data_IF_082677935530
#
_entry.id   IF_082677935530
#
_cell.length_a   1.000
_cell.length_b   1.000
_cell.length_c   1.000
_cell.angle_alpha   90.00
_cell.angle_beta   90.00
_cell.angle_gamma   90.00
#
_symmetry.space_group_name_H-M   'P 1'
#
loop_
_entity.id
_entity.type
_entity.pdbx_description
1 polymer ?
#
# COMPACT_ATOMS: atom_id res chain seq x y z
N UNK A 1 70.34 -0.31 6.57
CA UNK A 1 69.22 0.10 7.00
C UNK A 1 68.44 0.44 6.45
N UNK A 2 67.51 -0.57 5.84
CA UNK A 2 66.49 -0.95 4.63
C UNK A 2 64.96 -0.57 5.38
N UNK A 3 64.42 0.47 5.09
CA UNK A 3 63.11 0.80 5.01
C UNK A 3 62.46 -0.18 4.66
N UNK A 4 61.52 -0.85 4.46
CA UNK A 4 60.23 -1.28 3.54
C UNK A 4 59.01 -0.67 4.02
N UNK A 5 59.05 -0.24 3.02
CA UNK A 5 57.16 0.49 2.87
C UNK A 5 56.19 -0.90 2.74
N UNK A 6 55.30 -0.58 3.37
CA UNK A 6 54.35 -2.10 2.98
C UNK A 6 53.25 -1.00 2.66
N UNK A 7 52.79 -1.15 1.18
CA UNK A 7 51.69 -0.56 1.09
C UNK A 7 50.63 -1.41 1.03
N UNK A 8 49.94 -1.37 1.93
CA UNK A 8 48.82 -1.94 2.58
C UNK A 8 47.59 -1.64 1.39
N UNK A 9 47.50 -2.27 0.64
CA UNK A 9 46.24 -1.81 -1.03
C UNK A 9 45.12 -2.59 -0.11
N UNK A 10 44.47 -1.19 0.48
CA UNK A 10 42.72 -1.09 0.25
C UNK A 10 42.11 -1.10 -1.19
N UNK A 11 42.09 -2.88 -1.52
CA UNK A 11 41.18 -3.43 -2.21
C UNK A 11 39.57 -2.81 -1.61
N UNK A 12 38.94 -1.88 -1.80
CA UNK A 12 37.44 -1.82 -1.98
C UNK A 12 36.80 -2.62 -2.98
N UNK A 13 36.14 -3.28 -2.34
CA UNK A 13 35.27 -4.34 -3.30
C UNK A 13 33.74 -3.21 -3.11
N UNK A 14 33.76 -2.79 -4.67
CA UNK A 14 32.57 -2.00 -4.66
C UNK A 14 31.78 -3.37 -4.99
N UNK A 15 30.70 -3.88 -3.93
CA UNK A 15 29.93 -3.99 -3.96
C UNK A 15 29.08 -3.42 -4.72
N UNK A 16 28.45 -3.82 -6.30
CA UNK A 16 27.17 -3.10 -6.92
C UNK A 16 25.89 -3.68 -6.29
N UNK A 17 25.64 -3.08 -5.51
CA UNK A 17 23.97 -3.02 -4.75
C UNK A 17 23.76 -2.60 -5.76
N UNK A 18 22.44 -3.37 -6.40
CA UNK A 18 21.77 -3.23 -7.20
C UNK A 18 19.94 -2.61 -6.29
N UNK A 19 20.06 -1.25 -6.38
CA UNK A 19 18.84 -0.63 -5.40
C UNK A 19 17.56 -1.28 -6.32
N UNK A 20 16.55 -2.08 -5.69
CA UNK A 20 15.28 -2.44 -6.03
C UNK A 20 14.41 -1.42 -4.60
N UNK A 21 13.45 -0.46 -5.27
CA UNK A 21 13.16 0.77 -4.40
C UNK A 21 11.90 0.28 -3.50
N UNK A 22 11.20 -1.17 -3.84
CA UNK A 22 9.84 -1.00 -3.36
C UNK A 22 9.77 -1.93 -2.24
N UNK A 23 9.66 -0.90 -1.40
CA UNK A 23 9.72 -1.76 0.17
C UNK A 23 8.61 -2.19 0.69
N UNK A 24 8.68 -3.22 0.52
CA UNK A 24 7.12 -4.14 1.43
C UNK A 24 6.52 -4.67 0.68
N UNK A 25 6.75 -5.74 0.17
CA UNK A 25 5.66 -6.68 -0.37
C UNK A 25 4.36 -6.37 -0.57
N UNK A 26 3.68 -5.56 -1.74
CA UNK A 26 2.26 -6.05 -1.86
C UNK A 26 1.50 -5.32 -1.00
N UNK A 27 1.73 -4.72 0.24
CA UNK A 27 0.43 -3.96 1.10
C UNK A 27 -0.21 -3.05 0.43
N UNK A 28 -0.82 -3.51 -0.05
CA UNK A 28 -2.39 -2.51 -0.81
C UNK A 28 -2.40 -1.66 -0.12
N UNK A 29 -2.20 -0.51 0.13
CA UNK A 29 -2.74 0.68 0.94
C UNK A 29 -4.48 0.49 0.90
N UNK A 30 -4.66 -0.07 2.58
CA UNK A 30 -5.91 0.22 2.48
C UNK A 30 -6.70 0.89 2.69
N UNK A 31 -6.95 1.46 0.93
CA UNK A 31 -7.99 2.52 0.69
C UNK A 31 -9.13 1.38 1.01
N UNK A 32 -9.92 2.15 1.74
CA UNK A 32 -11.42 1.26 1.84
C UNK A 32 -12.68 1.78 0.56
N UNK A 33 -12.09 2.70 -0.28
CA UNK A 33 -12.82 3.30 -1.39
C UNK A 33 -13.68 4.33 -0.48
N UNK A 34 -14.23 5.02 -1.31
CA UNK A 34 -15.61 5.77 -0.97
C UNK A 34 -16.77 5.19 -0.97
N UNK A 35 -16.97 3.58 -0.24
CA UNK A 35 -18.26 2.87 -0.30
C UNK A 35 -19.48 3.55 -0.46
N UNK A 36 -20.22 3.51 -0.81
CA UNK A 36 -21.96 4.45 -0.68
C UNK A 36 -22.25 4.05 1.02
N UNK A 37 -22.01 2.20 1.25
CA UNK A 37 -22.74 2.08 2.50
C UNK A 37 -21.73 1.24 3.10
N UNK A 38 -21.08 1.95 3.38
CA UNK A 38 -20.52 1.02 4.79
C UNK A 38 -21.30 0.32 5.77
N UNK A 39 -22.06 0.63 5.95
CA UNK A 39 -23.27 0.54 6.59
C UNK A 39 -23.51 -1.65 6.87
N UNK A 40 -23.39 -1.88 5.18
CA UNK A 40 -23.86 -3.14 4.97
C UNK A 40 -22.77 -4.19 4.93
N UNK A 41 -23.15 -5.30 5.36
CA UNK A 41 -22.01 -6.49 4.94
C UNK A 41 -21.32 -6.80 3.32
N UNK A 42 -20.29 -6.86 3.18
CA UNK A 42 -20.38 -7.03 1.70
C UNK A 42 -19.11 -8.02 1.95
N UNK A 43 -19.04 -8.71 0.14
CA UNK A 43 -18.27 -9.41 -0.25
C UNK A 43 -17.59 -8.79 -1.45
N UNK A 44 -16.20 -8.55 -1.84
CA UNK A 44 -15.83 -7.91 -2.90
C UNK A 44 -14.63 -8.12 -3.68
N UNK A 45 -13.82 -7.80 -4.88
CA UNK A 45 -12.99 -7.99 -5.35
C UNK A 45 -12.37 -6.71 -5.46
N UNK A 46 -11.19 -6.25 -5.38
CA UNK A 46 -9.96 -5.14 -6.11
C UNK A 46 -8.53 -5.66 -6.62
N UNK A 47 -8.66 -4.65 -7.70
CA UNK A 47 -7.62 -5.07 -8.34
C UNK A 47 -6.55 -3.81 -8.39
N UNK A 48 -5.54 -4.27 -7.94
CA UNK A 48 -3.95 -2.91 -7.93
C UNK A 48 -3.44 -3.10 -8.84
N UNK A 49 -3.04 -1.53 -9.14
CA UNK A 49 -1.70 -1.41 -10.26
C UNK A 49 -0.85 -0.48 -9.61
N UNK A 50 0.58 -0.99 -9.78
CA UNK A 50 1.54 0.51 -9.53
C UNK A 50 2.87 -0.05 -10.41
N UNK A 51 3.03 1.00 -11.15
CA UNK A 51 4.13 1.26 -11.72
C UNK A 51 5.39 1.91 -11.37
N UNK A 52 6.56 0.96 -11.10
CA UNK A 52 8.19 1.89 -10.61
C UNK A 52 8.98 1.67 -11.91
N UNK A 53 9.74 2.57 -12.29
CA UNK A 53 10.98 2.65 -13.09
C UNK A 53 12.08 3.00 -11.86
N UNK A 54 13.43 2.25 -11.95
CA UNK A 54 14.54 2.00 -11.28
C UNK A 54 15.69 2.31 -12.28
N UNK A 55 16.27 3.08 -11.49
CA UNK A 55 17.66 3.45 -12.91
C UNK A 55 18.48 3.66 -11.81
N UNK A 56 20.00 3.04 -11.88
CA UNK A 56 21.29 3.13 -10.76
C UNK A 56 21.95 4.41 -11.00
N UNK A 57 22.09 4.60 -10.02
CA UNK A 57 22.79 6.36 -9.87
C UNK A 57 24.27 5.99 -10.47
N UNK A 58 25.02 4.62 -10.40
CA UNK A 58 26.20 4.31 -10.76
C UNK A 58 26.48 3.96 -11.94
N UNK A 59 25.32 3.56 -12.33
CA UNK A 59 25.49 2.78 -14.35
C UNK A 59 24.11 3.26 -14.73
N UNK A 60 23.43 4.48 -15.30
CA UNK A 60 22.94 4.71 -16.24
C UNK A 60 22.04 3.83 -17.18
N UNK A 61 22.78 2.69 -17.48
CA UNK A 61 22.44 1.81 -18.57
C UNK A 61 21.90 0.75 -18.25
N UNK A 62 21.89 0.34 -16.32
CA UNK A 62 20.93 -0.41 -15.95
C UNK A 62 19.23 0.30 -15.31
N UNK A 63 18.97 -0.61 -16.03
CA UNK A 63 17.58 -0.42 -15.17
C UNK A 63 16.27 -1.17 -15.18
N UNK A 64 15.58 -1.27 -14.19
CA UNK A 64 14.25 -1.88 -14.03
C UNK A 64 13.04 -1.41 -14.00
N UNK A 65 11.87 -2.13 -15.25
CA UNK A 65 10.52 -1.62 -14.77
C UNK A 65 10.06 -2.82 -14.04
N UNK A 66 9.26 -2.36 -12.94
CA UNK A 66 8.14 -3.69 -12.16
C UNK A 66 6.71 -2.83 -12.48
N UNK A 67 5.92 -3.74 -12.54
CA UNK A 67 4.83 -3.97 -12.72
C UNK A 67 4.65 -4.29 -11.44
N UNK A 68 3.84 -4.12 -10.78
CA UNK A 68 2.81 -5.08 -9.71
C UNK A 68 1.58 -4.94 -9.85
N UNK A 69 0.73 -6.06 -10.36
CA UNK A 69 -0.55 -6.56 -10.19
C UNK A 69 -0.68 -7.38 -9.10
N UNK A 70 -2.02 -6.44 -8.16
CA UNK A 70 -2.72 -7.95 -7.45
C UNK A 70 -3.92 -7.58 -7.62
N UNK A 71 -4.79 -8.67 -7.41
CA UNK A 71 -6.16 -9.34 -7.27
C UNK A 71 -6.50 -9.33 -5.42
N UNK A 72 -7.31 -9.01 -5.18
CA UNK A 72 -7.74 -9.07 -3.82
C UNK A 72 -8.91 -8.95 -3.27
N UNK A 73 -9.27 -10.16 -2.95
CA UNK A 73 -10.76 -10.46 -2.27
C UNK A 73 -10.77 -10.11 -1.07
N UNK A 74 -11.61 -9.12 -0.88
CA UNK A 74 -11.76 -8.25 0.90
C UNK A 74 -13.15 -8.29 1.11
N UNK A 75 -13.51 -8.17 2.17
CA UNK A 75 -14.89 -8.57 3.06
C UNK A 75 -15.12 -7.65 4.08
N UNK A 76 -16.43 -7.72 4.37
CA UNK A 76 -16.45 -6.44 6.02
C UNK A 76 -17.97 -7.33 6.26
N UNK A 77 -17.87 -7.57 7.50
CA UNK A 77 -18.79 -7.95 8.57
C UNK A 77 -19.04 -6.94 9.57
N UNK A 78 -19.81 -6.62 10.15
CA UNK A 78 -20.65 -5.94 11.08
C UNK A 78 -20.75 -7.17 12.17
N UNK A 79 -20.04 -6.97 13.35
CA UNK A 79 -20.29 -8.12 14.81
C UNK A 79 -21.33 -7.16 15.69
N UNK A 80 -21.39 -5.85 15.43
CA UNK A 80 -21.93 -5.31 15.74
C UNK A 80 -22.58 -3.44 15.57
N UNK A 81 -22.97 -2.93 15.75
CA UNK A 81 -23.44 -1.44 15.36
C UNK A 81 -22.27 -0.51 15.02
N UNK A 82 -21.04 -0.97 16.27
CA UNK A 82 -20.11 -0.15 16.31
C UNK A 82 -19.11 -1.07 16.03
N UNK A 83 -18.89 -2.06 15.56
CA UNK A 83 -17.40 -2.97 15.51
C UNK A 83 -18.09 -3.81 14.32
N UNK A 84 -17.08 -3.31 13.34
CA UNK A 84 -17.01 -4.14 11.92
C UNK A 84 -15.28 -4.93 12.15
N UNK A 85 -15.24 -5.80 11.06
CA UNK A 85 -14.47 -6.55 10.84
C UNK A 85 -14.41 -6.90 9.64
N UNK A 86 -12.65 -6.53 9.28
CA UNK A 86 -12.62 -6.72 7.68
C UNK A 86 -11.85 -8.09 7.36
N UNK A 87 -11.56 -8.51 6.69
CA UNK A 87 -10.42 -9.21 5.50
C UNK A 87 -10.03 -9.26 4.28
N UNK A 88 -8.76 -9.51 3.87
CA UNK A 88 -8.00 -9.49 2.82
C UNK A 88 -7.40 -10.41 2.63
N UNK A 89 -7.60 -10.82 1.03
CA UNK A 89 -6.67 -12.07 0.73
C UNK A 89 -6.13 -11.74 -0.37
N UNK A 90 -5.26 -11.20 -0.37
CA UNK A 90 -3.95 -10.92 -2.11
C UNK A 90 -3.58 -12.06 -2.70
N UNK A 91 -4.06 -11.83 -4.09
CA UNK A 91 -2.73 -12.36 -5.01
C UNK A 91 -2.50 -11.73 -5.93
N UNK A 92 -0.89 -11.79 -6.34
CA UNK A 92 0.11 -10.98 -6.85
C UNK A 92 0.41 -11.61 -8.42
N UNK A 93 0.47 -11.30 -8.99
CA UNK A 93 0.87 -11.63 -10.19
C UNK A 93 1.86 -9.98 -11.06
N UNK A 94 2.90 -10.17 -10.09
CA UNK A 94 4.28 -9.45 -10.73
C UNK A 94 5.09 -9.37 -11.93
N UNK A 95 4.96 -8.80 -12.73
CA UNK A 95 6.15 -8.37 -13.88
C UNK A 95 7.32 -7.53 -13.44
N UNK A 96 8.52 -8.03 -13.63
CA UNK A 96 9.68 -7.05 -13.65
C UNK A 96 10.54 -7.30 -15.25
N UNK A 97 11.11 -6.12 -15.92
CA UNK A 97 11.66 -6.18 -16.87
C UNK A 97 12.74 -5.52 -16.46
N UNK A 98 14.00 -5.87 -16.80
CA UNK A 98 15.27 -5.62 -16.58
C UNK A 98 16.63 -6.00 -17.76
N UNK A 99 17.55 -5.57 -17.88
CA UNK A 99 18.64 -6.09 -18.50
C UNK A 99 18.55 -6.97 -18.98
N UNK A 100 18.05 -8.33 -18.16
CA UNK A 100 18.86 -9.65 -18.44
C UNK A 100 17.00 -10.35 -18.60
N UNK A 101 16.19 -9.43 -18.82
CA UNK A 101 15.36 -10.04 -19.71
C UNK A 101 13.68 -9.79 -18.58
N UNK A 102 13.18 -10.54 -18.80
CA UNK A 102 11.60 -10.36 -18.12
C UNK A 102 11.24 -11.68 -17.46
N UNK A 103 11.10 -11.09 -16.17
CA UNK A 103 10.68 -12.24 -14.91
C UNK A 103 9.52 -12.14 -14.32
N UNK A 104 8.96 -13.03 -13.85
CA UNK A 104 7.04 -12.99 -13.23
C UNK A 104 7.28 -13.82 -11.37
N UNK A 105 6.55 -13.24 -11.00
CA UNK A 105 6.18 -13.73 -9.98
C UNK A 105 5.16 -13.33 -9.06
N UNK A 106 4.12 -14.56 -9.21
CA UNK A 106 2.61 -14.24 -8.86
C UNK A 106 2.17 -15.58 -7.69
N UNK A 107 1.44 -15.06 -6.56
CA UNK A 107 0.73 -16.47 -6.15
C UNK A 107 0.22 -15.73 -4.67
N UNK A 108 -0.34 -16.49 -3.86
CA UNK A 108 -0.89 -15.98 -2.28
C UNK A 108 0.12 -14.96 -1.86
N UNK A 109 -0.17 -13.75 -1.33
CA UNK A 109 0.30 -12.91 -0.39
C UNK A 109 -0.24 -12.83 1.18
N UNK A 110 0.44 -12.39 1.86
CA UNK A 110 -0.11 -12.11 3.33
C UNK A 110 -1.46 -11.87 3.41
N UNK A 111 -2.05 -12.61 4.49
CA UNK A 111 -3.84 -12.21 4.58
C UNK A 111 -3.36 -11.07 5.87
N UNK A 112 -4.73 -10.08 5.53
CA UNK A 112 -4.80 -9.54 6.62
C UNK A 112 -6.00 -9.37 7.03
N UNK A 113 -6.32 -9.43 8.28
CA UNK A 113 -7.48 -8.90 9.18
C UNK A 113 -7.69 -7.59 10.36
N UNK A 114 -8.54 -7.34 10.16
CA UNK A 114 -8.58 -6.14 11.23
C UNK A 114 -10.37 -5.71 11.62
N UNK A 115 -10.02 -5.15 12.39
CA UNK A 115 -11.57 -4.74 13.15
C UNK A 115 -11.37 -3.37 13.20
N UNK A 116 -12.14 -2.51 13.64
CA UNK A 116 -13.13 -1.23 13.48
C UNK A 116 -13.97 -0.87 14.26
N UNK A 117 -13.58 0.03 15.65
CA UNK A 117 -14.78 0.55 16.25
C UNK A 117 -15.09 1.83 15.96
N UNK A 118 -16.31 2.36 15.88
CA UNK A 118 -17.02 3.18 15.48
C UNK A 118 -16.37 4.20 17.00
N UNK A 119 -16.00 4.69 17.29
CA UNK A 119 -15.76 6.18 18.43
C UNK A 119 -16.77 7.53 18.20
N UNK A 120 -17.32 7.63 17.16
CA UNK A 120 -18.31 8.66 16.69
C UNK A 120 -19.21 8.76 15.58
N UNK A 121 -20.48 8.65 15.97
CA UNK A 121 -21.50 8.88 14.78
C UNK A 121 -22.29 10.08 15.53
N UNK A 122 -22.47 11.01 14.42
CA UNK A 122 -23.40 12.29 14.61
C UNK A 122 -24.12 12.40 13.66
N UNK A 123 -25.18 12.87 13.52
CA UNK A 123 -25.83 12.99 12.43
C UNK A 123 -26.74 14.64 12.95
N UNK A 124 -26.34 15.53 12.27
CA UNK A 124 -27.49 16.93 12.55
C UNK A 124 -27.91 17.86 11.01
N UNK A 125 -29.03 18.36 11.62
CA UNK A 125 -29.34 19.06 10.14
C UNK A 125 -29.00 20.81 10.41
N UNK A 126 -28.45 20.73 9.51
CA UNK A 126 -27.67 22.64 9.80
C UNK A 126 -28.96 23.65 9.17
N UNK A 127 -28.56 25.26 9.53
CA UNK A 127 -29.53 25.67 9.39
C UNK A 127 -30.12 26.24 7.70
N UNK A 128 -29.75 25.23 6.60
CA UNK A 128 -29.97 25.42 5.26
C UNK A 128 -30.64 24.09 5.02
N UNK A 129 -31.12 23.07 6.33
CA UNK A 129 -31.81 22.30 5.79
C UNK A 129 -30.94 20.72 5.24
N UNK A 130 -29.86 21.42 5.40
CA UNK A 130 -29.10 19.95 4.75
C UNK A 130 -28.45 18.99 6.22
N UNK A 131 -28.40 17.73 6.01
CA UNK A 131 -27.75 16.86 6.91
C UNK A 131 -26.49 16.81 6.82
N UNK A 132 -25.86 17.56 8.08
CA UNK A 132 -24.02 16.98 8.24
C UNK A 132 -24.35 15.80 8.87
N UNK A 133 -23.52 15.25 8.44
CA UNK A 133 -23.23 13.67 9.01
C UNK A 133 -21.42 13.59 8.87
N UNK A 134 -21.14 12.92 10.66
CA UNK A 134 -19.45 12.60 10.50
C UNK A 134 -19.59 11.29 11.32
N UNK A 135 -18.51 10.34 11.08
CA UNK A 135 -18.23 9.86 11.75
C UNK A 135 -16.42 9.71 11.58
N UNK A 136 -15.72 8.68 12.97
CA UNK A 136 -14.97 8.36 13.50
C UNK A 136 -15.36 7.23 13.97
N UNK A 137 -13.79 6.55 13.16
CA UNK A 137 -13.64 4.43 13.04
C UNK A 137 -12.16 4.85 13.61
N UNK A 138 -11.75 3.68 14.50
CA UNK A 138 -10.80 3.34 15.01
C UNK A 138 -10.65 1.90 15.04
N UNK A 139 -9.04 1.48 14.76
CA UNK A 139 -9.47 -0.21 14.49
C UNK A 139 -7.57 -0.34 14.47
N UNK A 140 -7.99 -2.21 14.39
CA UNK A 140 -6.58 -2.47 14.22
C UNK A 140 -6.33 -3.66 13.80
N UNK A 141 -5.33 -4.11 13.23
CA UNK A 141 -5.22 -5.58 13.34
C UNK A 141 -3.93 -6.79 12.73
N UNK A 142 -3.75 -7.18 12.19
CA UNK A 142 -2.49 -7.80 11.95
C UNK A 142 -2.62 -8.69 10.92
N UNK A 143 -1.38 -8.84 10.15
CA UNK A 143 -1.55 -9.52 8.67
C UNK A 143 -0.20 -10.97 9.15
N UNK A 144 -0.49 -11.61 8.36
CA UNK A 144 -0.27 -13.43 8.75
C UNK A 144 0.68 -13.49 7.74
N UNK A 145 1.92 -13.93 8.34
CA UNK A 145 2.58 -14.67 6.95
C UNK A 145 2.54 -16.04 6.05
N UNK A 146 1.93 -15.72 5.27
CA UNK A 146 0.91 -16.51 4.48
C UNK A 146 1.49 -16.65 2.73
N UNK A 147 1.55 -15.49 2.74
CA UNK A 147 2.73 -14.95 1.09
C UNK A 147 4.01 -16.37 1.35
N UNK A 148 4.57 -16.60 0.22
CA UNK A 148 5.63 -17.12 0.19
C UNK A 148 6.84 -15.78 0.41
N UNK A 149 8.20 -16.23 1.45
CA UNK A 149 9.49 -15.59 1.51
C UNK A 149 10.20 -16.77 1.50
N UNK A 150 10.83 -16.53 0.09
CA UNK A 150 11.95 -17.95 -0.84
C UNK A 150 13.13 -17.14 -1.09
N UNK A 151 13.36 -15.99 -0.27
CA UNK A 151 15.15 -15.54 -0.26
C UNK A 151 16.19 -15.72 0.61
N UNK A 152 17.30 -15.91 -0.22
CA UNK A 152 18.15 -16.63 0.26
C UNK A 152 19.25 -15.59 0.64
N UNK A 153 19.31 -14.92 2.13
CA UNK A 153 19.84 -13.74 2.52
C UNK A 153 21.42 -13.89 2.51
N UNK A 154 21.68 -15.32 2.44
CA UNK A 154 23.17 -16.02 2.97
C UNK A 154 23.89 -15.33 1.51
N UNK A 155 23.23 -15.53 0.23
CA UNK A 155 23.30 -15.32 -1.35
C UNK A 155 24.10 -14.00 -1.51
N UNK A 156 25.54 -14.04 -1.98
CA UNK A 156 25.96 -12.93 -2.20
C UNK A 156 25.07 -11.56 -3.45
N UNK A 157 24.93 -12.90 -4.29
CA UNK A 157 23.90 -12.56 -5.80
C UNK A 157 22.29 -12.11 -4.95
N UNK A 158 22.02 -12.74 -4.24
CA UNK A 158 20.52 -11.82 -3.58
C UNK A 158 20.56 -10.37 -3.61
N UNK A 159 19.82 -9.71 -4.85
CA UNK A 159 19.38 -8.20 -4.58
C UNK A 159 18.77 -7.63 -3.71
N UNK A 160 18.54 -6.45 -3.58
CA UNK A 160 17.25 -5.88 -2.47
C UNK A 160 15.84 -5.81 -3.80
N UNK A 161 15.96 -6.39 -5.01
CA UNK A 161 14.98 -6.51 -5.59
C UNK A 161 14.12 -7.59 -5.70
N UNK A 162 15.22 -8.31 -5.43
CA UNK A 162 14.73 -10.21 -5.34
C UNK A 162 13.98 -10.26 -3.72
N UNK A 163 14.56 -9.60 -2.88
CA UNK A 163 13.41 -9.12 -1.42
C UNK A 163 12.29 -8.46 -1.99
N UNK A 164 12.11 -7.50 -2.26
CA UNK A 164 11.22 -6.58 -2.42
C UNK A 164 9.76 -6.99 -3.46
N UNK A 165 10.39 -8.08 -4.45
CA UNK A 165 9.71 -9.20 -4.99
C UNK A 165 8.87 -10.26 -4.89
N UNK A 166 9.19 -10.46 -3.09
CA UNK A 166 8.45 -11.54 -2.19
C UNK A 166 6.96 -11.46 -2.30
N UNK A 167 6.17 -12.21 -2.50
CA UNK A 167 4.66 -12.36 -1.92
C UNK A 167 4.66 -12.23 -0.68
N UNK A 168 4.86 -12.99 0.24
CA UNK A 168 4.90 -12.21 1.52
C UNK A 168 6.50 -11.52 2.48
N UNK A 169 5.89 -10.79 3.36
CA UNK A 169 7.05 -10.50 4.64
C UNK A 169 7.73 -11.91 5.64
N UNK A 170 7.10 -12.64 5.63
CA UNK A 170 7.31 -14.28 6.37
C UNK A 170 7.04 -13.79 7.80
N UNK A 171 6.81 -12.80 8.06
CA UNK A 171 6.32 -12.33 9.19
C UNK A 171 5.17 -11.61 9.69
N UNK A 172 4.37 -12.04 11.19
CA UNK A 172 3.51 -11.40 11.59
C UNK A 172 3.63 -9.72 11.56
N UNK A 173 2.61 -8.71 11.23
CA UNK A 173 2.84 -7.75 11.14
C UNK A 173 1.94 -7.21 11.92
N UNK A 174 1.67 -6.01 12.65
CA UNK A 174 0.81 -5.60 13.22
C UNK A 174 0.16 -3.75 12.34
N UNK A 175 -0.99 -3.30 12.23
CA UNK A 175 -1.69 -2.73 11.69
C UNK A 175 -2.35 -1.65 12.66
N UNK A 176 -2.28 -0.22 12.72
CA UNK A 176 -3.61 0.48 13.25
C UNK A 176 -3.94 1.80 12.28
N UNK A 177 -5.52 1.74 12.51
CA UNK A 177 -5.77 2.50 11.28
C UNK A 177 -7.12 3.27 11.82
N UNK A 178 -6.99 4.46 11.60
CA UNK A 178 -8.11 5.54 11.57
C UNK A 178 -9.05 6.14 10.09
N UNK A 179 -10.26 6.03 10.18
CA UNK A 179 -10.77 6.87 9.63
C UNK A 179 -12.04 7.95 9.87
N UNK A 180 -11.78 8.88 9.30
CA UNK A 180 -12.84 9.94 9.28
C UNK A 180 -13.45 10.65 8.12
N UNK A 181 -14.77 10.47 8.54
CA UNK A 181 -15.78 10.81 7.44
C UNK A 181 -16.81 12.00 7.91
N UNK A 182 -16.92 12.99 7.05
CA UNK A 182 -17.62 13.85 6.94
C UNK A 182 -18.56 14.32 6.04
N UNK A 183 -19.56 14.83 6.25
CA UNK A 183 -20.58 15.23 4.81
C UNK A 183 -21.45 15.69 5.32
N UNK A 184 -22.02 16.90 4.27
CA UNK A 184 -23.25 17.89 4.40
C UNK A 184 -23.84 17.79 3.22
N UNK A 185 -24.62 17.39 3.27
CA UNK A 185 -25.81 17.10 1.74
C UNK A 185 -25.13 15.96 0.97
N UNK A 186 -24.54 16.59 -0.28
CA UNK A 186 -23.96 15.87 -1.38
C UNK A 186 -22.50 15.69 -1.12
N UNK A 187 -21.77 17.02 -0.58
CA UNK A 187 -20.15 16.79 -0.84
C UNK A 187 -20.12 16.18 0.83
N UNK A 188 -18.83 15.60 0.42
CA UNK A 188 -18.26 14.60 1.57
C UNK A 188 -16.54 14.74 1.54
N UNK A 189 -16.09 14.49 2.66
CA UNK A 189 -14.41 14.05 2.71
C UNK A 189 -14.66 13.28 3.67
N UNK A 190 -13.57 12.54 3.09
CA UNK A 190 -12.90 11.09 3.76
C UNK A 190 -11.48 11.13 3.77
N UNK A 191 -11.35 10.85 5.16
CA UNK A 191 -9.24 11.07 5.80
C UNK A 191 -9.39 9.99 5.93
N UNK A 192 -8.72 9.07 5.89
CA UNK A 192 -7.72 7.68 6.63
C UNK A 192 -6.60 7.71 6.66
N UNK A 193 -5.92 7.19 7.57
CA UNK A 193 -4.45 6.49 8.51
C UNK A 193 -4.58 5.72 8.65
N UNK A 194 -3.13 4.76 8.31
CA UNK A 194 -2.83 3.75 8.66
C UNK A 194 -1.10 3.69 8.66
N UNK A 195 -1.12 2.70 9.94
CA UNK A 195 0.40 2.60 10.59
C UNK A 195 0.25 1.03 10.08
N UNK A 196 1.30 0.81 9.55
CA UNK A 196 1.56 -0.94 9.96
C UNK A 196 3.21 -1.14 10.46
N UNK A 197 3.24 -2.01 11.62
CA UNK A 197 4.39 -2.40 12.42
C UNK A 197 4.86 -3.66 11.68
N UNK A 198 6.00 -3.70 11.25
CA UNK A 198 6.57 -5.06 10.45
C UNK A 198 7.47 -4.95 11.52
N UNK A 199 7.28 -6.73 11.77
CA UNK A 199 7.92 -7.67 12.80
C UNK A 199 9.29 -7.99 11.90
N UNK A 200 10.16 -8.65 12.70
CA UNK A 200 11.41 -9.40 12.00
C UNK A 200 11.02 -11.10 11.62
N UNK A 201 10.87 -11.66 10.83
CA UNK A 201 11.03 -12.86 10.15
C UNK A 201 12.16 -13.59 11.00
N UNK A 202 11.73 -14.96 10.15
CA UNK A 202 13.12 -16.31 10.53
C UNK A 202 14.69 -15.86 10.00
N UNK A 203 14.60 -15.26 8.56
CA UNK A 203 15.44 -14.99 8.72
C UNK A 203 16.21 -13.52 8.99
N UNK A 204 15.62 -13.08 10.26
CA UNK A 204 15.88 -11.68 10.45
C UNK A 204 16.40 -10.64 9.98
N UNK A 205 15.27 -10.73 8.89
CA UNK A 205 15.05 -9.31 7.94
C UNK A 205 13.65 -8.70 8.43
N UNK A 206 13.63 -7.65 8.79
CA UNK A 206 12.29 -6.74 9.01
C UNK A 206 12.33 -5.76 7.88
N UNK A 207 10.76 -5.46 7.52
CA UNK A 207 10.29 -4.65 6.45
C UNK A 207 10.33 -3.29 6.90
N UNK A 208 10.54 -2.11 6.68
CA UNK A 208 10.47 -0.81 7.15
C UNK A 208 9.12 -0.86 7.59
N UNK A 209 8.79 0.04 8.55
CA UNK A 209 7.47 0.65 9.24
C UNK A 209 6.87 1.27 8.08
N UNK A 210 5.44 1.39 7.83
CA UNK A 210 4.44 1.62 6.70
C UNK A 210 3.69 2.71 7.94
N UNK A 211 3.84 3.96 7.00
CA UNK A 211 2.19 4.67 7.30
C UNK A 211 1.55 5.39 6.10
N UNK A 212 0.32 5.25 6.17
CA UNK A 212 -0.17 5.10 4.61
C UNK A 212 -1.01 6.65 4.76
N UNK A 213 -1.51 7.80 4.93
CA UNK A 213 -2.73 8.48 4.13
C UNK A 213 -3.17 9.38 3.31
N UNK A 214 -4.92 9.70 3.14
CA UNK A 214 -5.48 9.73 2.13
C UNK A 214 -6.54 10.45 3.12
N UNK A 215 -6.51 11.45 1.84
CA UNK A 215 -8.03 12.86 1.74
C UNK A 215 -8.34 12.99 1.05
N UNK A 216 -9.81 12.58 0.83
CA UNK A 216 -10.52 12.87 -0.09
C UNK A 216 -12.38 13.40 -0.13
N UNK A 217 -12.04 14.04 -1.07
CA UNK A 217 -12.97 15.16 -1.10
C UNK A 217 -14.12 14.36 -2.56
N UNK A 218 -15.41 14.40 -2.22
CA UNK A 218 -16.32 13.64 -3.02
C UNK A 218 -17.88 14.47 -3.33
N UNK A 219 -18.09 14.44 -4.35
CA UNK A 219 -19.82 14.63 -4.69
C UNK A 219 -20.55 13.68 -5.22
N UNK A 220 -21.54 13.45 -4.39
CA UNK A 220 -22.93 12.51 -4.67
C UNK A 220 -23.50 12.96 -5.21
N UNK A 221 -23.82 12.38 -6.53
CA UNK A 221 -24.43 12.49 -7.73
C UNK A 221 -25.81 11.40 -7.93
N UNK A 222 -27.05 11.99 -7.49
CA UNK A 222 -28.48 10.82 -7.10
C UNK A 222 -28.78 10.72 -8.39
N UNK A 223 -28.50 9.90 -8.78
CA UNK A 223 -29.51 9.30 -10.69
C UNK A 223 -30.75 8.19 -10.07
N UNK A 224 -32.00 8.45 -9.85
CA UNK A 224 -32.59 7.83 -8.85
C UNK A 224 -32.56 6.77 -7.89
N UNK A 225 -32.17 5.46 -8.63
CA UNK A 225 -31.62 4.41 -7.26
C UNK A 225 -30.15 4.62 -7.30
N UNK A 226 -29.42 5.32 -7.83
CA UNK A 226 -28.14 4.71 -8.15
C UNK A 226 -27.33 6.17 -7.88
N UNK A 227 -26.10 6.02 -7.26
CA UNK A 227 -24.91 7.09 -6.89
C UNK A 227 -23.78 6.99 -8.00
N UNK A 228 -23.58 8.37 -7.88
CA UNK A 228 -22.32 8.76 -8.47
C UNK A 228 -21.21 9.30 -7.99
N UNK A 229 -20.20 9.31 -7.52
CA UNK A 229 -19.36 9.97 -6.55
C UNK A 229 -17.98 10.29 -7.09
N UNK A 230 -17.89 11.19 -7.99
CA UNK A 230 -16.71 11.48 -8.65
C UNK A 230 -15.62 12.01 -7.35
N UNK A 231 -14.54 11.86 -7.52
CA UNK A 231 -13.82 12.26 -6.33
C UNK A 231 -12.29 12.64 -6.16
N UNK A 232 -11.66 13.87 -5.79
CA UNK A 232 -10.29 14.41 -5.91
C UNK A 232 -9.66 14.09 -4.33
N UNK A 233 -8.54 14.07 -4.66
CA UNK A 233 -7.43 14.11 -3.39
C UNK A 233 -6.21 13.86 -3.23
N UNK A 234 -5.65 13.70 -2.17
CA UNK A 234 -4.03 13.70 -1.71
C UNK A 234 -3.79 12.27 -1.20
N UNK A 235 -3.15 11.15 -1.71
CA UNK A 235 -2.33 10.46 -0.49
C UNK A 235 -0.90 10.65 -0.24
N UNK A 236 -0.42 9.91 0.69
CA UNK A 236 0.89 10.17 1.35
C UNK A 236 1.66 8.57 2.15
N UNK A 237 2.62 8.46 1.50
CA UNK A 237 3.34 7.28 2.03
C UNK A 237 4.35 7.32 2.75
N UNK A 238 4.92 6.88 3.81
CA UNK A 238 6.25 6.92 4.15
C UNK A 238 6.44 5.40 4.89
N UNK A 239 7.70 4.93 4.04
CA UNK A 239 8.31 3.59 4.53
C UNK A 239 9.49 3.74 5.09
N UNK A 240 9.83 3.17 6.55
CA UNK A 240 11.44 3.57 7.03
C UNK A 240 11.86 2.27 6.32
N UNK A 241 13.48 2.20 6.48
CA UNK A 241 14.59 1.60 6.09
C UNK A 241 14.21 -0.06 6.62
N UNK A 242 14.85 -0.89 5.54
CA UNK A 242 14.23 -1.98 6.27
C UNK A 242 15.64 -2.69 7.07
N UNK A 243 15.61 -3.62 7.74
CA UNK A 243 16.79 -4.10 8.53
C UNK A 243 17.30 -5.53 8.43
N UNK A 244 18.27 -5.69 8.42
CA UNK A 244 18.89 -7.06 8.41
C UNK A 244 20.02 -7.09 9.19
N UNK A 245 19.81 -8.29 10.14
CA UNK A 245 20.53 -8.44 11.18
C UNK A 245 20.88 -7.21 12.46
N UNK A 246 19.73 -6.46 12.50
CA UNK A 246 19.65 -5.05 13.51
C UNK A 246 20.16 -4.28 12.39
N UNK A 247 21.17 -4.08 11.68
CA UNK A 247 21.48 -3.24 10.88
C UNK A 247 20.73 -2.60 9.60
N UNK A 248 20.47 -1.57 9.28
CA UNK A 248 19.60 -0.82 8.60
C UNK A 248 20.37 -1.29 7.06
N UNK A 249 19.22 -1.75 6.42
CA UNK A 249 19.78 -1.68 5.05
C UNK A 249 19.34 -0.45 3.89
N UNK A 250 21.13 -0.43 3.33
CA UNK A 250 20.99 0.98 2.52
C UNK A 250 19.76 1.20 1.26
N UNK A 251 19.99 2.17 0.79
CA UNK A 251 19.00 2.52 -0.60
C UNK A 251 17.65 1.51 -0.02
N UNK A 252 17.26 1.93 1.19
CA UNK A 252 15.35 0.89 1.55
C UNK A 252 14.75 2.39 2.08
N UNK A 253 13.32 2.20 1.87
CA UNK A 253 12.77 3.32 2.71
C UNK A 253 12.16 4.07 1.43
N UNK A 254 10.88 5.18 1.77
CA UNK A 254 10.40 6.10 0.71
C UNK A 254 9.38 6.62 1.22
N UNK A 255 9.34 7.87 0.64
CA UNK A 255 8.09 8.75 0.90
C UNK A 255 7.26 8.88 -0.35
N UNK A 256 6.58 9.30 -0.22
CA UNK A 256 5.70 9.65 -1.60
C UNK A 256 4.59 10.43 -1.11
N UNK A 257 4.21 11.64 -1.80
CA UNK A 257 3.14 12.36 -2.06
C UNK A 257 2.64 12.14 -3.51
N UNK A 258 1.20 11.73 -3.28
CA UNK A 258 0.28 11.23 -4.80
C UNK A 258 -1.23 12.15 -4.71
N UNK A 259 -1.20 12.95 -6.05
CA UNK A 259 -2.50 13.35 -6.55
C UNK A 259 -3.68 12.15 -7.02
N UNK A 260 -4.78 12.26 -6.44
CA UNK A 260 -5.72 10.75 -6.42
C UNK A 260 -6.92 11.51 -7.32
N UNK A 261 -7.11 10.96 -8.33
CA UNK A 261 -8.90 11.47 -9.17
C UNK A 261 -9.62 10.03 -9.38
N UNK A 262 -10.55 9.91 -9.04
CA UNK A 262 -11.63 8.56 -8.93
C UNK A 262 -13.18 9.29 -8.68
N UNK A 263 -13.35 7.38 -9.30
CA UNK A 263 -15.29 8.17 -9.56
C UNK A 263 -15.46 6.25 -8.61
N UNK A 264 -16.71 6.56 -8.13
CA UNK A 264 -17.46 5.70 -7.32
C UNK A 264 -18.79 5.54 -7.57
N UNK A 265 -19.76 4.19 -8.09
CA UNK A 265 -20.85 3.70 -8.71
C UNK A 265 -21.56 3.05 -7.40
N UNK A 266 -22.87 3.51 -7.33
CA UNK A 266 -23.51 2.99 -6.22
C UNK A 266 -24.76 2.45 -6.81
N UNK A 267 -25.15 0.83 -7.11
CA UNK A 267 -25.83 0.31 -7.54
C UNK A 267 -27.00 -0.92 -6.78
N UNK A 268 -27.81 -0.35 -6.23
CA UNK A 268 -28.71 -1.18 -5.24
C UNK A 268 -27.58 -1.61 -4.39
N UNK A 269 -27.38 -3.11 -4.52
CA UNK A 269 -26.28 -3.84 -3.85
C UNK A 269 -25.34 -4.06 -4.42
N UNK A 270 -25.01 -3.23 -5.40
CA UNK A 270 -23.92 -3.53 -5.86
C UNK A 270 -22.62 -1.82 -5.91
N UNK A 271 -21.26 -1.90 -5.68
CA UNK A 271 -20.37 -0.56 -5.45
C UNK A 271 -19.60 -0.98 -6.25
N UNK A 272 -19.43 -0.19 -7.29
CA UNK A 272 -18.28 -0.28 -8.22
C UNK A 272 -17.23 1.18 -7.82
N UNK A 273 -15.93 1.08 -7.83
CA UNK A 273 -14.98 2.30 -8.12
C UNK A 273 -13.67 1.96 -8.66
N UNK A 274 -13.39 2.86 -9.37
CA UNK A 274 -11.73 3.14 -9.68
C UNK A 274 -11.23 4.50 -9.50
N UNK A 275 -10.04 4.66 -9.13
CA UNK A 275 -9.22 5.83 -9.07
C UNK A 275 -7.66 5.90 -9.52
N UNK A 276 -7.07 7.07 -9.63
CA UNK A 276 -5.66 6.55 -10.27
C UNK A 276 -4.85 7.82 -9.67
N UNK A 277 -3.98 7.44 -8.90
CA UNK A 277 -3.02 7.91 -8.46
C UNK A 277 -1.87 8.27 -8.93
N UNK A 278 -1.07 9.99 -9.26
CA UNK A 278 -0.38 10.02 -9.78
C UNK A 278 1.17 10.89 -8.96
N UNK A 279 2.37 10.25 -9.15
CA UNK A 279 3.18 11.11 -7.96
C UNK A 279 3.64 12.52 -8.28
N UNK A 280 3.04 13.46 -7.01
CA UNK A 280 3.40 15.11 -7.14
C UNK A 280 4.98 14.80 -6.54
N UNK A 281 5.64 14.48 -5.52
CA UNK A 281 6.59 14.45 -5.03
C UNK A 281 7.32 13.18 -4.29
N UNK A 282 8.17 12.58 -4.77
CA UNK A 282 8.48 11.01 -4.38
C UNK A 282 10.20 11.07 -4.27
N UNK A 283 10.42 10.38 -3.18
CA UNK A 283 11.64 9.87 -3.05
C UNK A 283 11.94 8.26 -2.36
N UNK A 284 12.23 7.55 -2.96
CA UNK A 284 12.63 6.04 -3.27
C UNK A 284 13.83 5.69 -3.34
N UNK A 285 14.36 4.43 -2.29
CA UNK A 285 15.93 4.68 -2.34
C UNK A 285 16.87 5.52 -2.90
N UNK A 286 16.73 6.34 -2.92
CA UNK A 286 17.33 7.69 -2.19
C UNK A 286 17.34 8.50 -3.23
N UNK A 287 16.32 8.17 -4.61
CA UNK A 287 15.79 8.61 -5.71
C UNK A 287 16.33 8.20 -7.10
N UNK A 288 17.11 7.25 -6.59
CA UNK A 288 17.03 5.67 -7.71
C UNK A 288 15.94 5.16 -8.45
N UNK A 289 14.58 4.89 -7.64
CA UNK A 289 13.27 4.85 -8.26
C UNK A 289 12.49 6.06 -8.19
N UNK A 290 11.30 5.69 -9.30
CA UNK A 290 10.31 6.56 -9.00
C UNK A 290 8.98 5.86 -9.33
N UNK A 291 8.19 6.06 -8.86
CA UNK A 291 6.80 5.36 -8.72
C UNK A 291 5.99 6.71 -10.64
N UNK A 292 5.80 5.77 -11.30
CA UNK A 292 4.78 6.38 -12.47
C UNK A 292 3.37 6.51 -12.41
N UNK A 293 2.59 5.78 -11.74
CA UNK A 293 1.27 5.79 -11.47
C UNK A 293 0.80 4.20 -10.55
N UNK A 294 -0.48 4.74 -9.85
CA UNK A 294 -0.53 3.76 -9.00
C UNK A 294 -2.42 3.88 -9.84
N UNK A 295 -3.28 3.01 -10.21
CA UNK A 295 -4.57 2.77 -10.38
C UNK A 295 -4.81 1.48 -8.97
N UNK A 296 -6.47 1.53 -9.14
CA UNK A 296 -7.09 0.96 -8.44
C UNK A 296 -8.64 0.32 -9.00
N UNK A 297 -9.26 -0.69 -8.68
CA UNK A 297 -10.56 -1.02 -9.61
C UNK A 297 -11.18 -1.52 -8.74
N UNK A 298 -12.22 -1.32 -8.09
CA UNK A 298 -12.97 -2.50 -6.93
C UNK A 298 -14.56 -2.72 -7.94
N UNK A 299 -15.27 -4.04 -7.35
CA UNK A 299 -16.02 -4.26 -7.33
C UNK A 299 -16.36 -4.87 -5.79
N UNK A 300 -17.82 -4.56 -5.45
CA UNK A 300 -18.31 -5.03 -4.27
C UNK A 300 -20.04 -5.24 -4.20
N UNK A 301 -20.20 -6.43 -3.42
CA UNK A 301 -21.47 -6.61 -3.23
C UNK A 301 -21.99 -6.84 -2.12
N UNK A 302 -22.94 -6.18 -1.68
CA UNK A 302 -23.78 -6.01 0.15
C UNK A 302 -24.83 -7.18 -0.19
N UNK A 303 -24.32 -8.24 1.18
CA UNK A 303 -25.12 -9.11 1.25
C UNK A 303 -26.59 -8.96 2.17
#
# INVERSE_FOLDING_TARGET
MKKIFFILGFLVLSISSIACPICGCGGGNLYFGLLPNFSSQFLGIRYHYAEYHTQLANDPTQFSTNHYNSVEVWTGFNISRRLKVFGFVPYYANKQVDDDGTSFKNGLGDITAMAQYQLLHTTKRTNSNKVLDQQVWFGGGFKLPTGGFNVNLKDTNTTIADINAQLGTGSLDFLLNGLYTISVGNFGVNASATYKINTTNHDQYRYGNKFSSTCIGYYKIAVKQHTISPNIGIGYESVSSNVLNGAKVQYTGSHVTTALAGVEFGFNKIGMGMNVQLPMQQNFAEGQTQLRLKAMAHLTFAL
#
